data_IF_803998237309
#
_entry.id   IF_803998237309
#
_cell.length_a   1.000
_cell.length_b   1.000
_cell.length_c   1.000
_cell.angle_alpha   90.00
_cell.angle_beta   90.00
_cell.angle_gamma   90.00
#
_symmetry.space_group_name_H-M   'P 1'
#
loop_
_entity.id
_entity.type
_entity.pdbx_description
1 polymer ?
#
# COMPACT_ATOMS: atom_id res chain seq x y z
N UNK A 1 -2.03 38.50 -37.21
CA UNK A 1 -2.09 37.01 -36.52
C UNK A 1 -0.62 36.55 -36.01
N UNK A 2 0.49 37.59 -36.16
CA UNK A 2 1.88 37.58 -34.70
C UNK A 2 1.28 38.45 -33.67
N UNK A 3 0.50 39.31 -33.45
CA UNK A 3 0.36 39.85 -32.05
C UNK A 3 -0.68 39.00 -31.19
N UNK A 4 -1.07 38.50 -32.30
CA UNK A 4 -2.35 37.34 -30.90
C UNK A 4 -1.39 36.03 -30.70
N UNK A 5 -0.25 35.79 -31.01
CA UNK A 5 0.93 34.71 -30.67
C UNK A 5 1.48 35.14 -29.33
N UNK A 6 1.95 36.22 -29.38
CA UNK A 6 3.06 37.25 -28.48
C UNK A 6 1.77 37.51 -27.55
N UNK A 7 0.60 37.89 -27.26
CA UNK A 7 -0.61 37.88 -26.55
C UNK A 7 -0.84 36.41 -25.91
N UNK A 8 -0.59 35.35 -26.06
CA UNK A 8 -0.84 34.00 -25.57
C UNK A 8 0.37 33.76 -24.80
N UNK A 9 1.67 34.13 -25.24
CA UNK A 9 2.76 33.42 -24.88
C UNK A 9 3.01 34.21 -23.54
N UNK A 10 2.86 35.67 -23.72
CA UNK A 10 3.13 36.35 -22.73
C UNK A 10 1.92 36.42 -21.70
N UNK A 11 0.38 36.06 -21.57
CA UNK A 11 -0.40 35.22 -21.05
C UNK A 11 0.09 33.53 -20.10
N UNK A 12 0.75 33.05 -21.05
CA UNK A 12 1.37 31.65 -20.51
C UNK A 12 2.35 32.18 -19.38
N UNK A 13 3.25 32.83 -20.03
CA UNK A 13 4.88 33.26 -19.21
C UNK A 13 4.02 33.69 -17.89
N UNK A 14 3.24 35.08 -17.87
CA UNK A 14 3.17 35.86 -16.64
C UNK A 14 1.85 35.07 -15.91
N UNK A 15 1.02 34.08 -16.30
CA UNK A 15 0.61 32.43 -15.29
C UNK A 15 1.32 32.45 -14.27
N UNK A 16 2.18 31.75 -14.06
CA UNK A 16 3.13 30.99 -13.38
C UNK A 16 3.13 32.13 -12.29
N UNK A 17 3.65 33.57 -12.40
CA UNK A 17 3.70 34.42 -11.03
C UNK A 17 2.97 34.71 -10.49
N UNK A 18 1.64 35.23 -11.32
CA UNK A 18 0.35 35.44 -10.64
C UNK A 18 -0.35 34.23 -9.93
N UNK A 19 -0.13 32.85 -10.55
CA UNK A 19 -0.74 31.96 -9.71
C UNK A 19 0.48 31.55 -8.44
N UNK A 20 1.77 31.62 -8.41
CA UNK A 20 2.59 31.62 -7.30
C UNK A 20 2.16 32.61 -6.36
N UNK A 21 1.84 34.03 -6.64
CA UNK A 21 1.81 35.28 -5.65
C UNK A 21 0.34 34.82 -5.07
N UNK A 22 -0.66 34.58 -6.29
CA UNK A 22 -1.74 34.43 -4.96
C UNK A 22 -2.17 33.07 -4.39
N UNK A 23 -1.05 32.05 -4.44
CA UNK A 23 -0.99 31.01 -4.11
C UNK A 23 -0.26 31.38 -2.59
N UNK A 24 0.75 31.80 -2.65
CA UNK A 24 1.50 33.09 -1.70
C UNK A 24 0.54 33.43 -0.76
N UNK A 25 -0.67 34.50 -1.22
CA UNK A 25 -1.04 35.36 -0.66
C UNK A 25 -1.96 34.53 0.31
N UNK A 26 -3.02 33.36 -0.80
CA UNK A 26 -3.91 32.79 0.17
C UNK A 26 -3.29 31.95 1.47
N UNK A 27 -2.30 31.16 1.52
CA UNK A 27 -1.82 30.45 2.34
C UNK A 27 -0.55 31.08 3.35
N UNK A 28 -0.65 32.43 3.03
CA UNK A 28 -0.23 33.48 3.77
C UNK A 28 -0.31 32.81 5.87
N UNK A 29 -1.50 32.88 5.95
CA UNK A 29 -1.90 32.66 7.80
C UNK A 29 -1.43 31.14 8.03
N UNK A 30 -1.74 30.55 6.82
CA UNK A 30 -1.58 28.84 7.55
C UNK A 30 0.36 28.39 6.94
N UNK A 31 1.16 29.08 6.26
CA UNK A 31 2.77 28.81 6.34
C UNK A 31 3.03 29.72 7.66
N UNK A 32 2.83 30.97 8.31
CA UNK A 32 3.16 31.63 9.62
C UNK A 32 2.34 30.67 10.94
N UNK A 33 1.45 30.01 10.58
CA UNK A 33 0.97 29.11 11.69
C UNK A 33 1.92 28.03 11.85
N UNK A 34 2.39 27.40 11.10
CA UNK A 34 3.61 26.52 10.76
C UNK A 34 5.14 26.92 11.04
N UNK A 35 5.20 27.85 10.64
CA UNK A 35 6.68 28.54 11.26
C UNK A 35 7.05 29.18 12.63
N UNK A 36 6.74 28.65 13.85
CA UNK A 36 7.19 28.79 15.09
C UNK A 36 8.77 28.15 15.32
N UNK A 37 9.13 27.12 14.58
CA UNK A 37 10.06 26.36 14.29
C UNK A 37 11.21 27.02 13.39
N UNK A 38 11.37 27.90 12.74
CA UNK A 38 12.49 28.56 11.86
C UNK A 38 12.94 29.64 13.04
N UNK A 39 13.53 29.69 14.14
CA UNK A 39 14.11 30.27 14.58
C UNK A 39 15.96 30.33 14.37
N UNK A 40 16.23 30.69 13.05
CA UNK A 40 17.98 31.20 12.88
C UNK A 40 18.44 30.96 11.76
N UNK A 41 17.99 32.61 11.41
CA UNK A 41 19.09 32.76 10.30
C UNK A 41 19.82 34.22 10.96
N UNK A 42 20.89 34.59 11.21
CA UNK A 42 21.48 35.24 11.75
C UNK A 42 22.20 35.97 12.54
N UNK A 43 23.12 36.61 13.12
CA UNK A 43 24.04 36.18 13.89
C UNK A 43 24.26 36.99 15.59
N UNK A 44 22.98 36.54 15.71
CA UNK A 44 23.11 36.73 17.40
C UNK A 44 22.91 35.79 18.29
N UNK A 45 23.70 35.17 19.13
CA UNK A 45 23.83 34.78 20.29
C UNK A 45 22.32 34.55 21.21
N UNK A 46 21.77 33.12 20.84
CA UNK A 46 21.01 32.88 21.69
C UNK A 46 21.14 31.92 23.16
N UNK A 47 21.44 32.20 24.16
CA UNK A 47 20.94 31.32 25.40
C UNK A 47 20.82 29.99 24.90
N UNK A 48 21.52 29.26 25.93
CA UNK A 48 21.24 27.73 25.83
C UNK A 48 20.09 27.49 25.70
N UNK A 49 19.73 26.75 24.66
CA UNK A 49 17.70 26.18 24.55
C UNK A 49 17.87 25.14 25.93
N UNK A 50 16.96 25.48 26.90
CA UNK A 50 16.62 24.47 27.87
C UNK A 50 16.79 23.23 27.36
N UNK A 51 17.34 22.40 27.92
CA UNK A 51 17.64 20.85 27.67
C UNK A 51 16.14 19.96 27.37
N UNK A 52 15.84 19.56 26.14
CA UNK A 52 15.05 19.11 25.53
C UNK A 52 14.72 17.99 26.83
N UNK A 53 14.07 18.30 27.97
CA UNK A 53 13.29 16.98 28.47
C UNK A 53 13.45 16.09 27.99
N UNK A 54 14.16 14.75 28.58
CA UNK A 54 14.45 13.45 27.77
C UNK A 54 12.71 12.78 27.51
N UNK A 55 12.15 13.01 26.33
CA UNK A 55 11.04 12.59 26.04
C UNK A 55 11.41 10.87 25.51
N UNK A 56 11.49 10.37 26.74
CA UNK A 56 11.22 8.66 26.69
C UNK A 56 10.80 8.65 25.57
N UNK A 57 11.06 7.93 24.42
CA UNK A 57 10.77 7.29 23.32
C UNK A 57 8.90 6.24 23.99
N UNK A 58 7.74 6.53 23.27
CA UNK A 58 6.66 5.93 23.69
C UNK A 58 7.31 4.18 24.25
N UNK A 59 7.09 3.97 25.21
CA UNK A 59 7.17 2.30 25.16
C UNK A 59 6.12 2.14 24.26
N UNK A 60 6.76 0.69 23.43
CA UNK A 60 5.78 0.22 22.83
C UNK A 60 4.95 -0.59 23.72
N UNK A 61 3.58 -0.12 23.35
CA UNK A 61 3.02 -0.84 24.37
C UNK A 61 2.86 -2.52 23.51
N UNK A 62 2.54 -3.47 24.86
CA UNK A 62 2.57 -4.66 24.74
C UNK A 62 1.42 -5.38 23.96
N UNK A 63 0.01 -4.31 24.44
CA UNK A 63 -0.91 -4.80 23.81
C UNK A 63 -1.26 -4.83 22.20
N UNK A 64 -0.27 -3.30 21.32
CA UNK A 64 -0.34 -3.45 20.08
C UNK A 64 0.45 -4.75 19.12
N UNK A 65 1.84 -4.74 19.68
CA UNK A 65 2.08 -6.24 19.56
C UNK A 65 1.42 -7.63 19.15
N UNK A 66 0.72 -7.66 20.13
CA UNK A 66 -0.09 -8.69 21.02
C UNK A 66 -1.07 -8.50 19.78
N UNK A 67 -1.63 -7.69 19.25
CA UNK A 67 -2.91 -7.27 18.35
C UNK A 67 -1.98 -7.74 17.18
N UNK A 68 -0.87 -7.01 16.49
CA UNK A 68 -0.67 -7.74 15.12
C UNK A 68 -0.23 -9.01 15.67
N UNK A 69 0.66 -9.43 16.06
CA UNK A 69 0.65 -10.90 16.22
C UNK A 69 -0.43 -11.66 16.13
N UNK A 70 -1.59 -10.98 16.99
CA UNK A 70 -3.13 -11.96 16.80
C UNK A 70 -3.66 -11.91 14.99
N UNK A 71 -3.33 -10.88 14.65
CA UNK A 71 -4.12 -11.02 13.38
C UNK A 71 -3.37 -10.84 12.07
N UNK A 72 -1.83 -11.51 11.76
CA UNK A 72 -1.31 -11.56 10.68
C UNK A 72 -0.22 -12.94 11.62
N UNK A 73 -0.50 -13.72 10.62
CA UNK A 73 0.24 -15.14 10.53
C UNK A 73 2.03 -15.03 10.87
N UNK A 74 2.23 -15.18 11.83
CA UNK A 74 3.71 -15.68 12.33
C UNK A 74 4.83 -15.74 11.33
N UNK A 75 4.58 -16.71 9.92
CA UNK A 75 5.35 -16.53 8.91
C UNK A 75 5.07 -15.72 7.75
N UNK A 76 4.44 -14.14 7.74
CA UNK A 76 3.91 -13.44 7.22
C UNK A 76 4.62 -12.36 7.96
N UNK A 77 4.90 -12.28 9.06
CA UNK A 77 4.96 -11.21 9.86
C UNK A 77 6.97 -11.36 9.90
N UNK A 78 7.81 -12.54 9.95
CA UNK A 78 9.24 -12.49 9.18
C UNK A 78 9.25 -12.24 7.97
N UNK A 79 8.81 -12.72 7.17
CA UNK A 79 9.10 -11.70 5.88
C UNK A 79 8.60 -10.46 5.96
N UNK A 80 8.18 -9.92 6.34
CA UNK A 80 8.00 -8.57 6.85
C UNK A 80 9.17 -7.95 7.79
N UNK A 81 9.89 -8.82 8.51
CA UNK A 81 10.77 -8.75 9.11
C UNK A 81 11.89 -8.47 8.22
N UNK A 82 12.17 -9.97 7.45
CA UNK A 82 13.36 -10.10 6.78
C UNK A 82 13.26 -8.27 5.67
N UNK A 83 12.07 -7.67 5.24
CA UNK A 83 12.56 -6.47 4.35
C UNK A 83 12.79 -5.79 4.90
N UNK A 84 12.45 -5.56 6.45
CA UNK A 84 12.66 -4.14 7.01
C UNK A 84 13.78 -4.26 7.39
N UNK A 85 14.50 -5.19 8.11
CA UNK A 85 15.98 -5.44 8.23
C UNK A 85 16.84 -5.22 7.06
N UNK A 86 16.66 -5.42 5.69
CA UNK A 86 16.95 -5.04 4.76
C UNK A 86 17.50 -3.75 4.59
N UNK A 87 16.45 -3.04 4.93
CA UNK A 87 16.19 -1.91 4.93
C UNK A 87 16.58 -0.92 5.70
N UNK A 88 16.60 -0.84 7.19
CA UNK A 88 17.32 -0.88 8.35
C UNK A 88 17.95 -1.62 9.34
N UNK A 89 19.29 -1.86 8.32
CA UNK A 89 20.32 -2.99 8.91
C UNK A 89 21.12 -2.73 10.47
N UNK A 90 20.41 -1.58 11.11
CA UNK A 90 20.69 -1.34 12.12
C UNK A 90 19.82 -1.32 13.28
N UNK A 91 18.67 -1.36 12.87
CA UNK A 91 17.50 -1.98 13.40
C UNK A 91 17.32 -2.97 14.47
N UNK A 92 17.52 -2.71 15.67
CA UNK A 92 17.93 -4.01 16.77
C UNK A 92 16.78 -3.61 17.72
N UNK A 93 15.72 -2.74 17.63
CA UNK A 93 14.40 -2.88 18.56
C UNK A 93 13.36 -4.01 17.99
N UNK A 94 13.55 -5.12 18.14
CA UNK A 94 12.13 -5.93 18.05
C UNK A 94 10.92 -5.89 17.98
N UNK A 95 9.95 -4.67 18.97
CA UNK A 95 9.05 -4.54 19.33
C UNK A 95 8.84 -3.64 18.13
N UNK A 96 9.80 -2.57 17.78
CA UNK A 96 9.58 -1.89 16.57
C UNK A 96 9.73 -2.48 15.68
N UNK A 97 10.31 -3.60 14.75
CA UNK A 97 10.67 -4.24 13.58
C UNK A 97 9.71 -5.19 13.88
N UNK A 98 8.98 -6.15 14.82
CA UNK A 98 7.49 -6.81 15.02
C UNK A 98 6.24 -5.76 14.08
N UNK A 99 6.09 -4.59 14.91
CA UNK A 99 5.05 -3.39 14.36
C UNK A 99 5.36 -2.74 12.88
N UNK A 100 6.20 -2.32 12.82
CA UNK A 100 6.66 -2.36 11.13
C UNK A 100 6.11 -3.27 10.34
N UNK A 101 6.82 -4.33 10.55
CA UNK A 101 6.10 -6.05 9.70
C UNK A 101 5.63 -5.81 9.86
N UNK A 102 3.99 -5.76 10.65
CA UNK A 102 2.39 -5.74 11.11
C UNK A 102 1.90 -4.60 9.34
N UNK A 103 2.46 -3.44 9.92
CA UNK A 103 2.28 -2.63 8.88
C UNK A 103 2.24 -2.58 7.88
N UNK A 104 3.73 -3.23 7.24
CA UNK A 104 3.64 -3.25 5.37
C UNK A 104 3.35 -4.57 5.03
N UNK A 105 3.47 -5.62 5.89
CA UNK A 105 1.87 -6.76 5.51
C UNK A 105 0.49 -6.54 5.72
N UNK A 106 -0.12 -5.73 6.53
CA UNK A 106 -1.07 -5.35 6.35
C UNK A 106 -1.18 -4.27 5.08
N UNK A 107 -0.52 -2.97 5.27
CA UNK A 107 -0.28 -2.65 3.60
C UNK A 107 -0.05 -3.10 2.19
N UNK A 108 0.34 -4.33 2.23
CA UNK A 108 0.41 -5.01 0.73
C UNK A 108 -1.10 -5.84 0.75
N UNK A 109 -1.41 -6.28 2.01
CA UNK A 109 -3.17 -6.80 1.80
C UNK A 109 -4.03 -5.59 1.43
N UNK A 110 -4.34 -4.14 2.09
CA UNK A 110 -5.02 -3.05 1.59
C UNK A 110 -4.51 -2.79 -0.13
N UNK A 111 -3.48 -3.05 -0.76
CA UNK A 111 -3.11 -3.16 -1.75
C UNK A 111 -3.48 -3.71 -2.60
N UNK A 112 -3.30 -5.49 -2.46
CA UNK A 112 -3.64 -6.60 -3.07
C UNK A 112 -5.56 -6.51 -2.56
N UNK A 113 -6.03 -6.21 -1.96
CA UNK A 113 -7.46 -5.79 -1.77
C UNK A 113 -8.11 -4.64 -3.00
N UNK A 114 -7.51 -3.84 -2.92
CA UNK A 114 -8.14 -2.40 -3.92
C UNK A 114 -7.47 -2.99 -5.34
N UNK A 115 -6.88 -3.91 -5.62
CA UNK A 115 -6.46 -4.17 -7.35
C UNK A 115 -7.25 -5.21 -7.75
N UNK A 116 -7.25 -6.76 -6.51
CA UNK A 116 -8.03 -7.81 -6.78
C UNK A 116 -9.44 -7.97 -7.52
N UNK A 117 -9.78 -8.51 -8.45
CA UNK A 117 -11.02 -8.55 -8.78
C UNK A 117 -11.64 -10.23 -7.90
N UNK A 118 -12.93 -9.70 -8.13
CA UNK A 118 -13.77 -10.85 -7.27
C UNK A 118 -13.62 -11.92 -7.54
N UNK A 119 -13.73 -12.61 -8.79
CA UNK A 119 -13.02 -13.64 -9.75
C UNK A 119 -12.58 -14.29 -8.96
N UNK A 120 -11.44 -13.52 -8.91
CA UNK A 120 -9.80 -13.56 -8.13
C UNK A 120 -9.87 -14.33 -6.55
N UNK A 121 -10.97 -13.64 -6.18
CA UNK A 121 -11.03 -13.47 -4.27
C UNK A 121 -12.35 -15.19 -4.78
N UNK A 122 -13.03 -14.99 -5.54
CA UNK A 122 -13.75 -16.74 -5.37
C UNK A 122 -12.80 -17.77 -5.26
N UNK A 123 -11.51 -17.44 -6.68
CA UNK A 123 -10.85 -18.30 -6.77
C UNK A 123 -10.29 -19.09 -5.35
N UNK A 124 -9.31 -17.71 -4.61
CA UNK A 124 -8.99 -18.14 -3.75
C UNK A 124 -9.43 -18.86 -2.63
N UNK A 125 -10.96 -18.18 -2.39
CA UNK A 125 -11.86 -19.22 -1.09
C UNK A 125 -11.53 -20.79 -2.10
N UNK A 126 -11.91 -20.98 -3.05
CA UNK A 126 -11.90 -22.39 -3.67
C UNK A 126 -10.33 -23.03 -3.35
N UNK A 127 -9.53 -22.13 -3.88
CA UNK A 127 -7.78 -23.10 -3.37
C UNK A 127 -7.81 -23.31 -2.27
N UNK A 128 -8.33 -22.01 -0.95
CA UNK A 128 -8.33 -22.55 0.20
C UNK A 128 -8.90 -24.37 0.54
N UNK A 129 -9.60 -24.57 0.02
CA UNK A 129 -10.08 -26.25 0.15
C UNK A 129 -9.10 -27.06 -0.24
N UNK A 130 -8.50 -27.05 -1.62
CA UNK A 130 -8.46 -27.86 -2.67
C UNK A 130 -7.34 -27.28 -3.80
N UNK A 131 -6.13 -27.79 -4.05
CA UNK A 131 -5.74 -27.20 -5.66
C UNK A 131 -6.05 -27.55 -6.51
N UNK A 132 -6.51 -26.93 -7.66
CA UNK A 132 -6.73 -27.16 -8.86
C UNK A 132 -5.77 -26.56 -10.06
N UNK A 133 -6.55 -27.41 -11.12
CA UNK A 133 -5.88 -27.24 -12.59
C UNK A 133 -5.93 -26.05 -13.45
N UNK A 134 -4.80 -26.10 -14.43
CA UNK A 134 -5.13 -24.36 -15.26
C UNK A 134 -6.75 -24.30 -15.65
N UNK A 135 -7.53 -25.58 -16.36
CA UNK A 135 -8.33 -25.50 -16.73
C UNK A 135 -9.59 -24.81 -15.93
N UNK A 136 -9.23 -25.30 -14.36
CA UNK A 136 -10.28 -24.93 -13.71
C UNK A 136 -10.16 -23.29 -13.05
N UNK A 137 -8.92 -23.13 -12.83
CA UNK A 137 -8.77 -21.39 -13.25
C UNK A 137 -8.91 -20.72 -14.42
N UNK A 138 -8.89 -21.12 -15.66
CA UNK A 138 -9.36 -20.52 -16.54
C UNK A 138 -11.37 -20.61 -16.69
N UNK A 139 -12.13 -21.45 -16.22
CA UNK A 139 -13.41 -20.94 -15.45
C UNK A 139 -13.52 -20.41 -14.95
N UNK A 140 -12.97 -20.03 -14.03
CA UNK A 140 -12.94 -18.49 -12.99
C UNK A 140 -13.38 -17.59 -14.12
N UNK A 141 -12.07 -17.08 -15.01
CA UNK A 141 -11.67 -16.23 -15.65
C UNK A 141 -13.03 -15.84 -16.59
N UNK A 142 -13.53 -16.81 -17.15
CA UNK A 142 -14.21 -17.00 -18.19
C UNK A 142 -15.45 -16.70 -17.70
N UNK A 143 -16.00 -17.28 -16.67
CA UNK A 143 -17.41 -16.26 -15.70
C UNK A 143 -17.61 -14.91 -15.46
N UNK A 144 -16.37 -14.57 -15.21
CA UNK A 144 -15.96 -13.13 -15.08
C UNK A 144 -16.26 -12.55 -16.41
N UNK A 145 -15.71 -12.70 -17.14
CA UNK A 145 -15.34 -11.93 -18.51
C UNK A 145 -17.07 -12.18 -18.98
N UNK A 146 -17.50 -13.50 -18.90
CA UNK A 146 -19.05 -13.26 -19.76
C UNK A 146 -19.75 -12.61 -18.41
N UNK A 147 -19.74 -12.24 -17.58
CA UNK A 147 -20.61 -11.46 -16.39
C UNK A 147 -19.97 -10.09 -16.47
N UNK A 148 -19.13 -9.74 -17.11
CA UNK A 148 -18.58 -8.43 -16.91
C UNK A 148 -17.57 -8.24 -18.34
N UNK A 149 -17.99 -8.25 -19.74
CA UNK A 149 -17.82 -8.12 -20.72
C UNK A 149 -16.82 -6.69 -20.70
N UNK A 150 -17.06 -5.80 -20.29
CA UNK A 150 -16.25 -4.24 -20.63
C UNK A 150 -14.93 -4.17 -19.40
N UNK A 151 -15.17 -4.84 -18.11
CA UNK A 151 -14.36 -5.08 -17.45
C UNK A 151 -13.01 -5.56 -18.34
N UNK A 152 -13.21 -7.00 -18.83
CA UNK A 152 -12.48 -8.01 -19.30
C UNK A 152 -12.20 -7.88 -21.11
N UNK A 153 -12.37 -6.86 -21.62
CA UNK A 153 -12.28 -6.61 -23.25
C UNK A 153 -10.75 -5.94 -23.56
N UNK A 154 -10.16 -5.89 -22.39
CA UNK A 154 -8.43 -6.04 -22.75
C UNK A 154 -8.03 -6.63 -21.36
N UNK A 155 -8.20 -7.48 -20.93
CA UNK A 155 -7.61 -8.07 -20.05
C UNK A 155 -8.27 -9.24 -19.93
N UNK A 156 -6.91 -10.18 -20.95
CA UNK A 156 -6.92 -11.01 -20.67
C UNK A 156 -6.13 -12.38 -19.31
N UNK A 157 -6.24 -13.52 -19.90
CA UNK A 157 -6.41 -14.70 -18.58
C UNK A 157 -5.04 -14.91 -18.31
N UNK A 158 -4.23 -14.46 -18.98
CA UNK A 158 -2.69 -14.33 -18.86
C UNK A 158 -2.95 -13.04 -17.88
N UNK A 159 -2.91 -12.06 -17.89
CA UNK A 159 -3.25 -11.00 -17.14
C UNK A 159 -3.65 -11.23 -15.86
N UNK A 160 -4.67 -12.12 -15.81
CA UNK A 160 -5.90 -12.19 -14.75
C UNK A 160 -4.95 -13.25 -14.05
N UNK A 161 -4.23 -13.97 -14.32
CA UNK A 161 -3.10 -15.19 -13.74
C UNK A 161 -2.04 -14.84 -13.54
N UNK A 162 -1.13 -13.98 -13.97
CA UNK A 162 -0.19 -13.19 -13.53
C UNK A 162 -0.17 -12.59 -12.45
N UNK A 163 -1.17 -11.55 -12.34
CA UNK A 163 -1.81 -11.00 -10.98
C UNK A 163 -1.79 -11.67 -9.60
N UNK A 164 -2.41 -12.81 -9.99
CA UNK A 164 -2.45 -13.85 -8.35
C UNK A 164 -0.70 -14.72 -7.91
N UNK A 165 -0.26 -14.61 -9.46
CA UNK A 165 1.34 -15.35 -9.34
C UNK A 165 2.20 -14.35 -8.96
N UNK A 166 2.13 -12.92 -9.43
CA UNK A 166 3.21 -11.33 -9.09
C UNK A 166 2.82 -11.33 -7.51
N UNK A 167 1.31 -10.94 -6.82
CA UNK A 167 0.67 -11.38 -5.34
C UNK A 167 1.59 -12.31 -5.11
N UNK A 168 1.86 -13.00 -4.98
CA UNK A 168 2.19 -14.74 -4.39
C UNK A 168 0.99 -15.16 -3.74
N UNK A 169 -0.30 -14.96 -4.33
CA UNK A 169 -1.50 -15.35 -4.25
C UNK A 169 -1.35 -16.97 -3.83
N UNK A 170 -0.80 -17.46 -5.24
CA UNK A 170 -1.06 -18.90 -5.62
C UNK A 170 0.07 -19.50 -6.21
N UNK A 171 0.68 -20.45 -6.09
CA UNK A 171 1.50 -21.42 -6.34
C UNK A 171 1.65 -22.38 -7.02
N UNK A 172 2.39 -23.44 -7.86
CA UNK A 172 2.20 -24.69 -8.08
C UNK A 172 2.00 -25.66 -7.51
N UNK A 173 1.77 -26.87 -7.27
CA UNK A 173 2.42 -27.94 -6.18
C UNK A 173 3.52 -28.46 -6.60
N UNK A 174 4.26 -29.30 -6.06
CA UNK A 174 5.56 -29.90 -6.52
C UNK A 174 5.95 -30.75 -7.98
N UNK A 175 4.50 -31.26 -8.29
CA UNK A 175 4.66 -31.82 -9.83
C UNK A 175 4.30 -30.78 -10.36
N UNK A 176 4.14 -29.67 -10.16
CA UNK A 176 3.84 -28.56 -11.31
C UNK A 176 2.69 -28.47 -12.09
N UNK A 177 1.62 -29.47 -11.67
CA UNK A 177 0.23 -29.72 -12.36
C UNK A 177 -0.95 -29.32 -12.22
N UNK A 178 -0.57 -28.68 -10.32
CA UNK A 178 -2.11 -27.69 -10.31
C UNK A 178 -1.34 -26.69 -9.14
N UNK A 179 -2.21 -25.81 -9.07
CA UNK A 179 -2.07 -24.05 -8.52
C UNK A 179 -2.56 -24.52 -7.26
N UNK A 180 -2.03 -24.34 -5.77
CA UNK A 180 -2.44 -24.04 -4.65
C UNK A 180 -2.31 -22.93 -4.03
N UNK A 181 -3.26 -22.64 -3.01
CA UNK A 181 -3.24 -21.33 -2.45
C UNK A 181 -1.98 -21.13 -1.10
N UNK A 182 -1.29 -19.73 -1.47
CA UNK A 182 0.28 -19.45 -0.43
C UNK A 182 -0.56 -19.26 1.01
N UNK A 183 0.32 -18.98 1.79
CA UNK A 183 -0.01 -18.71 3.06
C UNK A 183 0.14 -16.87 3.47
N UNK A 184 0.42 -16.52 2.24
CA UNK A 184 -0.24 -15.03 2.33
C UNK A 184 -1.50 -14.94 1.76
N UNK A 185 -2.18 -15.37 0.70
CA UNK A 185 -3.82 -15.94 0.02
C UNK A 185 -4.58 -15.95 1.11
N UNK A 186 -4.05 -17.14 2.03
CA UNK A 186 -4.75 -17.04 3.22
C UNK A 186 -4.92 -15.81 4.45
N UNK A 187 -4.01 -15.68 4.43
CA UNK A 187 -3.44 -14.40 5.41
C UNK A 187 -4.40 -13.06 4.89
N UNK A 188 -4.57 -12.95 3.81
CA UNK A 188 -4.98 -12.45 2.98
C UNK A 188 -6.79 -12.08 3.38
N UNK A 189 -7.19 -13.41 2.59
CA UNK A 189 -8.65 -13.98 3.01
C UNK A 189 -8.83 -13.73 4.13
N UNK A 190 -8.51 -14.18 5.47
CA UNK A 190 -8.56 -13.35 6.71
C UNK A 190 -8.74 -11.90 7.02
N UNK A 191 -7.93 -11.21 6.33
CA UNK A 191 -7.36 -9.65 6.34
C UNK A 191 -8.52 -9.63 5.98
N UNK A 192 -9.38 -9.64 4.90
CA UNK A 192 -10.80 -9.20 4.10
C UNK A 192 -11.82 -9.70 5.05
N UNK A 193 -11.47 -10.46 6.15
CA UNK A 193 -12.68 -10.77 6.86
C UNK A 193 -12.41 -9.84 8.00
N UNK A 194 -11.68 -10.33 8.71
CA UNK A 194 -11.07 -9.32 9.81
C UNK A 194 -11.69 -7.90 9.80
N UNK A 195 -11.31 -6.83 8.17
CA UNK A 195 -12.02 -5.72 8.07
C UNK A 195 -13.26 -5.52 7.55
N UNK A 196 -13.98 -6.75 7.64
CA UNK A 196 -15.10 -6.55 7.09
C UNK A 196 -15.61 -5.98 5.58
N UNK A 197 -14.57 -6.18 4.65
CA UNK A 197 -14.12 -6.12 3.16
C UNK A 197 -15.12 -6.76 2.36
N UNK A 198 -16.11 -6.84 1.51
CA UNK A 198 -17.04 -7.35 0.62
C UNK A 198 -15.89 -8.32 -0.29
N UNK A 199 -16.66 -9.62 -0.16
CA UNK A 199 -15.35 -10.56 -1.41
C UNK A 199 -16.67 -10.36 -2.76
N UNK A 200 -18.12 -10.16 -3.10
CA UNK A 200 -18.58 -9.19 -4.09
C UNK A 200 -18.10 -8.40 -4.48
N UNK A 201 -16.83 -7.86 -5.42
CA UNK A 201 -16.14 -7.36 -6.44
C UNK A 201 -16.55 -7.36 -7.69
N UNK A 202 -16.48 -6.22 -8.36
CA UNK A 202 -16.77 -6.72 -10.28
C UNK A 202 -15.22 -7.22 -10.67
N UNK A 203 -15.52 -7.57 -11.64
CA UNK A 203 -14.95 -8.38 -12.07
C UNK A 203 -14.66 -9.93 -11.53
#
# INVERSE_FOLDING_TARGET
>A
MEYLKLLVEFVKAAAWPFAASWIAYYFRDAIVAQLPRVTKVGPVTLDPLPSQANVSAPKVNSDAIKKVEAAIPVDLLKEGEIIIQGLFPNSHDSELLTLSSGLLIGGLFERTYNFIFGSQILLLERLNSSPLSMDDLKRFYERARDAFPEIYKNYTFEQWLNFLESFTLITRTQDGSLFAITPRARGFLRYIIDNGYTTQKAG
#
